data_IF_146756160853
#
_entry.id   IF_146756160853
#
_cell.length_a   1.000
_cell.length_b   1.000
_cell.length_c   1.000
_cell.angle_alpha   90.00
_cell.angle_beta   90.00
_cell.angle_gamma   90.00
#
_symmetry.space_group_name_H-M   'P 1'
#
loop_
_entity.id
_entity.type
_entity.pdbx_description
1 polymer ?
#
# COMPACT_ATOMS: atom_id res chain seq x y z
N UNK A 1 -20.68 -0.19 0.43
CA UNK A 1 -20.76 -0.96 2.02
C UNK A 1 -20.09 0.41 2.54
N UNK A 2 -20.94 1.71 2.48
CA UNK A 2 -20.45 3.32 3.58
C UNK A 2 -21.58 3.78 2.96
N UNK A 3 -22.52 4.30 4.30
CA UNK A 3 -23.56 5.41 3.96
C UNK A 3 -22.89 6.65 4.54
N UNK A 4 -22.95 7.90 3.09
CA UNK A 4 -23.74 9.33 3.22
C UNK A 4 -24.09 9.18 4.90
N UNK A 5 -23.30 9.97 5.86
CA UNK A 5 -24.25 10.75 6.71
C UNK A 5 -25.23 11.24 6.66
N UNK A 6 -26.72 11.55 6.75
CA UNK A 6 -27.71 12.32 6.81
C UNK A 6 -27.49 13.78 7.40
N UNK A 7 -26.25 13.88 8.13
CA UNK A 7 -26.24 15.01 9.36
C UNK A 7 -25.01 14.76 9.22
N UNK A 8 -23.68 15.94 9.57
CA UNK A 8 -22.50 15.80 9.87
C UNK A 8 -22.11 15.04 11.52
N UNK A 9 -21.24 14.08 11.50
CA UNK A 9 -21.42 13.30 12.91
C UNK A 9 -20.60 14.16 13.76
N UNK A 10 -21.36 13.98 15.03
CA UNK A 10 -20.62 14.36 16.37
C UNK A 10 -18.76 14.18 16.43
N UNK A 11 -18.73 15.28 16.42
CA UNK A 11 -17.24 16.19 16.26
C UNK A 11 -16.40 16.11 14.95
N UNK A 12 -17.34 16.12 14.02
CA UNK A 12 -16.49 16.49 12.89
C UNK A 12 -16.28 17.59 12.52
N UNK A 13 -14.58 17.96 11.84
CA UNK A 13 -14.18 19.19 12.09
C UNK A 13 -13.45 19.52 13.35
N UNK A 14 -13.26 18.64 14.43
CA UNK A 14 -12.78 18.73 15.96
C UNK A 14 -12.10 17.59 15.65
N UNK A 15 -12.37 16.23 16.06
CA UNK A 15 -11.39 14.87 15.92
C UNK A 15 -11.31 14.30 14.51
N UNK A 16 -12.30 14.34 13.55
CA UNK A 16 -12.09 13.84 12.51
C UNK A 16 -13.02 14.63 11.24
N UNK A 17 -12.59 14.32 10.06
CA UNK A 17 -13.07 14.78 9.12
C UNK A 17 -14.08 13.72 8.43
N UNK A 18 -14.46 12.43 8.66
CA UNK A 18 -15.04 11.70 8.01
C UNK A 18 -16.17 11.93 7.53
N UNK A 19 -17.02 11.95 6.53
CA UNK A 19 -18.54 11.93 5.73
C UNK A 19 -19.12 11.16 5.67
N UNK A 20 -18.68 9.66 6.12
CA UNK A 20 -19.46 8.22 5.57
C UNK A 20 -19.23 7.40 6.68
N UNK A 21 -19.97 6.69 7.22
CA UNK A 21 -20.16 5.76 7.99
C UNK A 21 -20.44 4.47 7.66
N UNK A 22 -19.69 3.02 7.88
CA UNK A 22 -19.92 1.56 7.88
C UNK A 22 -21.60 1.54 8.08
N UNK A 23 -22.10 0.82 7.27
CA UNK A 23 -23.20 0.01 7.99
C UNK A 23 -23.88 -0.43 9.09
N UNK A 24 -22.65 -1.15 9.33
CA UNK A 24 -22.19 -2.22 10.24
C UNK A 24 -22.46 -1.16 11.91
N UNK A 25 -22.38 0.05 11.75
CA UNK A 25 -22.28 0.98 13.06
C UNK A 25 -24.04 1.03 13.33
N UNK A 26 -24.83 0.72 12.17
CA UNK A 26 -26.37 0.51 12.76
C UNK A 26 -26.77 -0.40 13.32
N UNK A 27 -25.92 -2.09 13.53
CA UNK A 27 -26.51 -3.54 13.95
C UNK A 27 -26.63 -2.93 15.46
N UNK A 28 -27.45 -3.60 16.17
CA UNK A 28 -27.60 -3.56 17.51
C UNK A 28 -26.25 -4.12 18.12
N UNK A 29 -25.63 -5.49 17.54
CA UNK A 29 -24.42 -6.22 18.05
C UNK A 29 -23.65 -5.55 17.82
N UNK A 30 -23.28 -4.45 17.08
CA UNK A 30 -21.95 -3.81 16.81
C UNK A 30 -21.43 -3.39 17.91
N UNK A 31 -22.54 -2.73 19.09
CA UNK A 31 -21.55 -1.91 20.03
C UNK A 31 -21.08 -3.07 21.09
N UNK A 32 -21.65 -4.54 20.85
CA UNK A 32 -20.94 -5.42 21.80
C UNK A 32 -19.98 -6.22 20.61
N UNK A 33 -19.36 -5.53 20.06
CA UNK A 33 -18.34 -6.26 19.17
C UNK A 33 -16.81 -5.93 19.92
N UNK A 34 -16.04 -6.36 20.24
CA UNK A 34 -14.56 -6.05 20.83
C UNK A 34 -13.54 -4.82 19.84
N UNK A 35 -14.22 -6.25 18.67
CA UNK A 35 -13.27 -5.37 17.41
C UNK A 35 -14.48 -4.64 16.55
N UNK A 36 -14.78 -3.25 16.57
CA UNK A 36 -15.96 -3.05 15.62
C UNK A 36 -14.93 -2.40 14.72
N UNK A 37 -13.67 -2.32 14.62
CA UNK A 37 -12.92 -1.67 13.19
C UNK A 37 -12.08 -2.87 12.55
N UNK A 38 -12.46 -4.24 12.53
CA UNK A 38 -11.90 -5.11 12.10
C UNK A 38 -11.36 -4.68 10.59
N UNK A 39 -9.86 -4.42 11.03
CA UNK A 39 -8.93 -3.85 9.63
C UNK A 39 -8.41 -5.03 8.82
N UNK A 40 -9.51 -5.16 8.18
CA UNK A 40 -8.26 -6.93 7.56
C UNK A 40 -7.08 -6.27 7.15
N UNK A 41 -5.98 -6.98 7.41
CA UNK A 41 -4.80 -6.92 7.00
C UNK A 41 -4.30 -7.25 5.66
N UNK A 42 -4.82 -8.02 5.08
CA UNK A 42 -4.80 -8.76 4.20
C UNK A 42 -5.26 -7.25 3.05
N UNK A 43 -6.38 -6.63 3.31
CA UNK A 43 -6.45 -5.66 2.30
C UNK A 43 -5.70 -4.46 2.58
N UNK A 44 -5.63 -4.59 4.00
CA UNK A 44 -4.25 -3.53 4.07
C UNK A 44 -2.88 -3.61 3.18
N UNK A 45 -2.15 -4.56 3.23
CA UNK A 45 -1.21 -4.85 2.60
C UNK A 45 -1.42 -4.92 1.40
N UNK A 46 -2.34 -5.56 1.11
CA UNK A 46 -3.06 -5.33 -0.51
C UNK A 46 -3.03 -3.70 -1.37
N UNK A 47 -3.24 -2.64 -0.25
CA UNK A 47 -3.18 -1.70 -0.66
C UNK A 47 -1.93 -0.62 -1.15
N UNK A 48 -0.96 -0.87 0.48
CA UNK A 48 -0.13 -0.65 0.54
C UNK A 48 0.93 -1.00 -0.53
N UNK A 49 1.01 -2.28 -0.43
CA UNK A 49 1.80 -2.95 -1.78
C UNK A 49 1.67 -2.36 -3.25
N UNK A 50 -0.36 -2.07 -3.30
CA UNK A 50 -0.31 -1.18 -4.84
C UNK A 50 0.43 -0.16 -4.88
N UNK A 51 -0.01 1.14 -3.74
CA UNK A 51 0.92 2.18 -3.39
C UNK A 51 2.21 2.22 -3.70
N UNK A 52 2.89 1.25 -3.31
CA UNK A 52 4.31 0.86 -3.29
C UNK A 52 4.45 0.36 -4.81
N UNK A 53 4.04 -0.42 -5.47
CA UNK A 53 4.99 -1.13 -6.59
C UNK A 53 4.01 -0.07 -7.58
N UNK A 54 3.07 0.33 -7.56
CA UNK A 54 2.38 1.60 -8.94
C UNK A 54 3.76 2.90 -8.61
N UNK A 55 3.47 3.49 -7.20
CA UNK A 55 4.30 4.58 -7.47
C UNK A 55 6.11 4.73 -7.91
N UNK A 56 6.64 3.43 -7.36
CA UNK A 56 8.32 3.25 -8.03
C UNK A 56 8.08 2.38 -9.23
N UNK A 57 7.20 1.43 -9.79
CA UNK A 57 6.95 1.10 -11.10
C UNK A 57 6.57 2.66 -12.14
N UNK A 58 6.04 3.53 -11.55
CA UNK A 58 5.54 5.10 -12.25
C UNK A 58 4.77 4.21 -13.64
N UNK A 59 3.89 3.52 -13.02
CA UNK A 59 3.10 3.02 -14.34
C UNK A 59 2.08 3.86 -14.26
N UNK A 60 1.88 5.39 -14.04
CA UNK A 60 0.84 6.48 -14.10
C UNK A 60 2.46 7.56 -13.85
N UNK A 61 2.81 7.69 -15.50
CA UNK A 61 3.78 8.63 -15.65
C UNK A 61 2.79 9.89 -15.62
N UNK A 62 2.76 10.72 -14.67
CA UNK A 62 2.64 12.21 -14.20
C UNK A 62 2.61 13.14 -15.74
N UNK A 63 2.51 12.89 -16.63
CA UNK A 63 2.06 13.87 -18.03
C UNK A 63 1.68 14.86 -17.21
N UNK A 64 2.77 16.16 -17.34
CA UNK A 64 1.83 17.60 -17.34
C UNK A 64 0.94 17.70 -18.43
N UNK A 65 -0.08 17.72 -18.58
CA UNK A 65 -1.01 18.32 -19.67
C UNK A 65 -0.72 19.82 -20.22
N UNK A 66 0.01 19.85 -21.22
CA UNK A 66 0.54 21.08 -22.01
C UNK A 66 0.09 22.20 -21.71
N UNK A 67 0.87 23.39 -21.04
CA UNK A 67 0.23 24.96 -21.30
C UNK A 67 1.30 25.37 -22.50
N UNK A 68 0.96 25.13 -23.37
CA UNK A 68 1.60 25.96 -24.60
C UNK A 68 2.80 25.50 -25.11
N UNK A 69 3.05 24.59 -26.08
CA UNK A 69 4.28 24.53 -26.63
C UNK A 69 5.71 24.36 -26.29
N UNK A 70 5.61 23.87 -24.89
CA UNK A 70 7.21 23.02 -24.38
C UNK A 70 6.56 22.30 -23.58
N UNK A 71 7.51 20.93 -23.65
CA UNK A 71 7.53 20.26 -23.12
C UNK A 71 8.23 19.45 -22.12
N UNK A 72 7.80 20.23 -20.59
CA UNK A 72 8.01 20.05 -19.55
C UNK A 72 8.51 18.94 -18.41
N UNK A 73 9.43 17.97 -19.20
CA UNK A 73 9.47 16.79 -18.24
C UNK A 73 9.80 16.95 -16.98
N UNK A 74 9.09 16.34 -16.14
CA UNK A 74 9.35 16.26 -14.74
C UNK A 74 10.38 15.36 -14.47
N UNK A 75 11.48 16.43 -13.69
CA UNK A 75 12.58 15.30 -13.44
C UNK A 75 12.36 13.93 -12.78
N UNK A 76 13.01 12.49 -12.95
CA UNK A 76 13.03 11.64 -12.74
C UNK A 76 12.83 11.37 -11.46
N UNK A 77 11.92 11.18 -10.34
CA UNK A 77 12.33 10.98 -9.03
C UNK A 77 13.12 10.06 -8.31
N UNK A 78 13.52 9.90 -7.24
CA UNK A 78 14.76 9.53 -7.25
C UNK A 78 14.43 7.88 -6.53
N UNK A 79 13.46 7.70 -6.27
CA UNK A 79 12.72 6.73 -6.11
C UNK A 79 12.07 5.58 -7.31
N UNK A 80 12.04 5.87 -8.52
CA UNK A 80 11.46 5.97 -10.05
C UNK A 80 12.15 5.43 -10.54
N UNK A 81 12.23 3.86 -11.03
CA UNK A 81 13.13 2.94 -11.87
C UNK A 81 12.99 3.42 -13.06
N UNK A 82 14.35 2.69 -13.81
CA UNK A 82 14.40 3.29 -14.90
C UNK A 82 13.86 2.24 -15.60
N UNK A 83 13.47 2.46 -17.26
CA UNK A 83 12.90 1.60 -18.10
C UNK A 83 13.53 0.33 -17.95
N UNK A 84 14.35 0.00 -18.08
CA UNK A 84 15.45 -1.23 -18.20
C UNK A 84 15.23 -1.79 -16.53
N UNK A 85 15.32 -0.83 -15.39
CA UNK A 85 14.91 -1.59 -13.90
C UNK A 85 13.76 -2.45 -14.17
N UNK A 86 12.93 -1.51 -14.55
CA UNK A 86 11.23 -2.10 -14.49
C UNK A 86 11.10 -3.44 -15.69
N UNK A 87 11.93 -3.52 -16.35
CA UNK A 87 11.50 -4.58 -17.26
C UNK A 87 12.35 -5.78 -16.70
N UNK A 88 13.61 -5.26 -15.73
CA UNK A 88 14.30 -6.42 -15.39
C UNK A 88 13.52 -7.04 -14.15
N UNK A 89 12.99 -6.17 -13.26
CA UNK A 89 12.01 -6.60 -12.25
C UNK A 89 10.75 -7.14 -12.81
N UNK A 90 10.19 -6.80 -13.80
CA UNK A 90 8.84 -7.71 -14.24
C UNK A 90 9.39 -8.84 -15.04
N UNK A 91 10.48 -8.91 -15.76
CA UNK A 91 10.96 -10.30 -15.95
C UNK A 91 11.23 -11.20 -14.90
N UNK A 92 12.07 -10.55 -13.83
CA UNK A 92 12.27 -11.87 -12.51
C UNK A 92 11.01 -12.08 -12.00
N UNK A 93 9.80 -11.24 -11.89
CA UNK A 93 8.15 -12.03 -11.33
C UNK A 93 7.45 -13.04 -12.30
N UNK A 94 7.94 -12.79 -13.50
CA UNK A 94 7.56 -13.59 -14.28
C UNK A 94 7.98 -15.00 -14.19
N UNK A 95 9.60 -14.99 -14.19
CA UNK A 95 10.65 -16.22 -13.95
C UNK A 95 10.18 -16.75 -12.51
N UNK A 96 9.81 -16.25 -11.49
CA UNK A 96 9.81 -16.52 -9.98
C UNK A 96 9.13 -17.84 -9.62
N UNK A 97 9.69 -18.79 -9.38
CA UNK A 97 9.03 -20.23 -9.02
C UNK A 97 8.95 -20.12 -7.57
N UNK A 98 8.30 -20.35 -6.50
CA UNK A 98 7.83 -20.63 -5.37
C UNK A 98 7.33 -21.37 -5.10
N UNK A 99 7.77 -22.42 -4.32
CA UNK A 99 6.87 -23.53 -3.94
C UNK A 99 5.56 -23.35 -3.85
N UNK A 100 5.11 -24.95 -4.17
CA UNK A 100 3.48 -25.50 -4.45
C UNK A 100 2.81 -24.80 -3.04
N UNK A 101 1.65 -24.53 -3.78
CA UNK A 101 0.60 -23.39 -2.40
C UNK A 101 1.38 -22.26 -1.61
N UNK A 102 1.98 -21.81 -1.88
CA UNK A 102 2.70 -20.68 -0.81
C UNK A 102 2.06 -19.18 -2.22
N UNK A 103 2.36 -18.91 -3.40
CA UNK A 103 1.46 -17.95 -4.01
C UNK A 103 1.29 -18.64 -4.95
N UNK A 104 0.06 -17.79 -5.49
CA UNK A 104 -0.45 -17.87 -7.50
C UNK A 104 0.84 -17.19 -8.40
N UNK A 105 0.83 -17.94 -9.40
CA UNK A 105 1.46 -17.24 -10.51
C UNK A 105 1.51 -15.83 -10.48
N UNK A 106 2.88 -15.21 -10.45
CA UNK A 106 2.63 -13.50 -9.93
C UNK A 106 3.11 -12.80 -11.62
N UNK A 107 2.95 -13.81 -12.19
CA UNK A 107 3.05 -12.78 -13.98
C UNK A 107 2.00 -11.87 -14.39
N UNK A 108 0.57 -11.91 -13.96
CA UNK A 108 -0.05 -10.89 -13.90
C UNK A 108 0.30 -9.65 -12.51
N UNK A 109 1.31 -8.73 -12.81
CA UNK A 109 1.28 -7.97 -12.11
C UNK A 109 0.08 -6.51 -11.99
N UNK A 110 -0.70 -6.79 -12.61
CA UNK A 110 -2.16 -5.95 -12.63
C UNK A 110 -3.32 -6.85 -12.30
N UNK A 111 -4.13 -6.66 -11.43
CA UNK A 111 -5.38 -7.93 -10.51
C UNK A 111 -4.37 -8.84 -9.99
N UNK A 112 -3.56 -8.76 -8.94
CA UNK A 112 -2.66 -9.61 -7.93
C UNK A 112 -3.80 -9.77 -6.96
N UNK A 113 -4.05 -11.10 -6.78
CA UNK A 113 -4.78 -11.21 -5.64
C UNK A 113 -4.42 -11.65 -4.36
N UNK A 114 -5.01 -10.67 -3.62
CA UNK A 114 -5.15 -9.80 -2.10
C UNK A 114 -3.60 -11.28 -1.01
N UNK A 115 -3.89 -12.44 -1.15
CA UNK A 115 -3.38 -13.87 -0.90
C UNK A 115 -1.55 -13.20 -1.26
N UNK A 116 -1.61 -13.18 -2.57
CA UNK A 116 -0.19 -12.73 -3.49
C UNK A 116 0.55 -11.35 -2.97
N UNK A 117 -0.57 -10.48 -2.52
CA UNK A 117 0.34 -9.13 -2.21
C UNK A 117 0.59 -9.28 -0.62
N UNK A 118 0.41 -9.80 0.21
CA UNK A 118 0.35 -10.30 1.14
C UNK A 118 1.89 -10.89 1.34
N UNK A 119 2.17 -11.90 0.83
CA UNK A 119 3.16 -12.80 -0.15
C UNK A 119 4.21 -11.61 -0.07
N UNK A 120 4.08 -10.96 -1.10
CA UNK A 120 5.16 -9.64 -2.00
C UNK A 120 5.76 -9.12 -0.81
N UNK A 121 4.53 -8.27 -0.55
CA UNK A 121 5.41 -7.13 0.74
C UNK A 121 5.81 -7.95 2.36
N UNK A 122 5.56 -9.06 2.42
CA UNK A 122 5.94 -9.75 3.67
C UNK A 122 8.01 -10.16 2.90
N UNK A 123 7.89 -10.71 2.21
CA UNK A 123 9.31 -11.29 1.57
C UNK A 123 9.67 -11.00 0.11
N UNK A 124 9.22 -10.40 -0.91
CA UNK A 124 9.41 -10.32 -2.43
C UNK A 124 9.50 -8.96 -2.64
N UNK A 125 8.91 -7.83 -1.54
CA UNK A 125 9.20 -6.18 -2.27
C UNK A 125 10.68 -6.05 -1.85
N UNK A 126 11.57 -5.97 -0.77
CA UNK A 126 12.83 -6.02 -0.77
C UNK A 126 13.94 -6.96 -1.73
N UNK A 127 13.84 -7.71 -2.16
CA UNK A 127 14.22 -7.87 -3.20
C UNK A 127 14.09 -8.13 -4.46
N UNK A 128 12.62 -7.70 -4.92
CA UNK A 128 12.27 -6.84 -6.36
C UNK A 128 12.82 -5.45 -6.29
N UNK A 129 12.91 -4.53 -5.48
CA UNK A 129 13.59 -3.52 -5.94
C UNK A 129 14.96 -3.51 -5.03
N UNK A 130 15.45 -4.04 -4.74
CA UNK A 130 17.20 -4.25 -4.18
C UNK A 130 18.21 -3.09 -5.17
N UNK A 131 17.58 -2.73 -6.27
CA UNK A 131 18.53 -1.88 -7.40
C UNK A 131 17.89 -0.41 -6.87
N UNK A 132 16.73 0.23 -6.43
CA UNK A 132 16.67 1.43 -5.43
C UNK A 132 17.78 1.86 -4.60
N UNK A 133 18.37 2.78 -5.09
CA UNK A 133 19.01 3.47 -3.45
C UNK A 133 18.87 3.11 -2.08
N UNK A 134 20.22 2.39 -1.36
CA UNK A 134 19.59 2.22 0.05
C UNK A 134 19.19 2.85 0.83
N UNK A 135 19.22 4.66 0.84
CA UNK A 135 17.83 5.54 1.54
C UNK A 135 16.41 5.42 1.53
N UNK A 136 16.34 4.66 0.45
CA UNK A 136 14.76 4.17 -0.53
C UNK A 136 14.37 2.98 -0.19
N UNK A 137 15.52 1.92 -0.08
CA UNK A 137 15.69 0.76 -0.28
C UNK A 137 15.11 0.47 1.28
N UNK A 138 16.05 0.88 2.36
CA UNK A 138 15.97 0.52 3.84
C UNK A 138 14.51 0.70 4.33
N UNK A 139 13.67 1.70 4.01
CA UNK A 139 11.78 1.67 4.43
C UNK A 139 11.54 0.58 3.60
N UNK A 140 12.00 -0.47 2.67
CA UNK A 140 10.94 -0.96 2.04
C UNK A 140 11.27 -2.32 3.46
N UNK A 141 12.25 -2.50 3.52
CA UNK A 141 12.91 -3.78 4.10
C UNK A 141 12.36 -3.48 5.90
N UNK A 142 12.30 -2.60 6.24
CA UNK A 142 11.11 -2.41 7.90
C UNK A 142 10.17 -2.15 7.09
N UNK A 143 9.32 -1.93 6.39
CA UNK A 143 8.03 -2.18 5.76
C UNK A 143 7.75 -3.62 5.87
N UNK A 144 8.40 -4.74 4.92
CA UNK A 144 8.42 -5.77 4.94
C UNK A 144 8.06 -7.18 6.14
N UNK A 145 9.20 -6.23 6.91
CA UNK A 145 9.75 -6.88 8.77
C UNK A 145 8.30 -6.17 9.60
N UNK A 146 7.92 -5.28 9.31
CA UNK A 146 6.75 -4.68 9.68
C UNK A 146 5.50 -5.82 9.56
N UNK A 147 5.16 -5.64 8.60
CA UNK A 147 3.72 -6.67 8.00
C UNK A 147 4.32 -8.27 8.27
N UNK A 148 5.07 -8.62 8.12
CA UNK A 148 5.61 -9.86 8.29
C UNK A 148 5.67 -10.52 10.23
N UNK A 149 5.70 -9.11 10.79
CA UNK A 149 5.80 -9.68 12.09
C UNK A 149 4.49 -9.14 12.82
N UNK A 150 3.15 -8.60 12.20
CA UNK A 150 2.07 -8.00 12.04
C UNK A 150 1.02 -9.40 11.81
N UNK A 151 1.82 -9.83 10.72
CA UNK A 151 0.96 -11.74 10.52
C UNK A 151 1.19 -12.70 10.99
N UNK A 152 2.58 -12.27 11.62
CA UNK A 152 2.91 -13.82 12.84
C UNK A 152 1.70 -14.56 12.86
N UNK A 153 2.07 -15.95 12.87
CA UNK A 153 0.95 -17.47 13.62
C UNK A 153 0.81 -16.72 15.04
N UNK A 154 2.11 -16.20 15.37
CA UNK A 154 2.12 -16.09 17.44
C UNK A 154 2.90 -14.38 17.40
N UNK A 155 2.03 -14.21 18.22
CA UNK A 155 2.46 -12.85 18.71
C UNK A 155 2.94 -12.11 19.85
N UNK A 156 4.03 -12.03 19.68
CA UNK A 156 4.65 -11.64 21.24
C UNK A 156 4.10 -10.30 21.45
N UNK A 157 3.81 -9.43 22.91
CA UNK A 157 3.71 -8.47 22.95
C UNK A 157 4.80 -7.08 23.31
N UNK A 158 5.75 -8.05 23.64
CA UNK A 158 7.10 -7.09 24.20
C UNK A 158 7.44 -6.36 22.33
N UNK A 159 7.08 -7.64 21.27
CA UNK A 159 7.55 -7.07 20.15
C UNK A 159 6.55 -6.12 19.62
N UNK A 160 5.45 -6.51 20.06
CA UNK A 160 4.36 -5.17 19.68
C UNK A 160 4.36 -4.04 19.72
N UNK A 161 4.79 -3.91 21.19
CA UNK A 161 4.84 -2.72 21.66
C UNK A 161 6.60 -2.05 21.43
N UNK A 162 7.21 -2.78 20.86
CA UNK A 162 8.26 -2.07 19.82
C UNK A 162 8.12 -1.49 18.75
N UNK A 163 7.41 -2.28 17.90
CA UNK A 163 6.32 -2.37 15.97
C UNK A 163 5.57 -0.80 16.45
N UNK A 164 4.91 -0.79 17.85
CA UNK A 164 4.26 0.33 18.00
C UNK A 164 4.84 1.60 17.90
N UNK A 165 6.03 1.88 18.95
CA UNK A 165 6.70 2.84 18.73
C UNK A 165 7.66 3.21 17.25
N UNK A 166 8.02 1.96 16.66
CA UNK A 166 8.71 1.87 15.31
C UNK A 166 7.67 2.38 14.51
N UNK A 167 6.41 2.54 13.68
CA UNK A 167 5.93 2.51 12.98
C UNK A 167 5.66 4.02 12.50
N UNK A 168 5.73 5.15 13.61
CA UNK A 168 5.53 6.41 13.11
C UNK A 168 6.59 6.99 12.55
N UNK A 169 7.98 6.20 13.43
CA UNK A 169 9.32 6.01 12.69
C UNK A 169 9.09 6.31 10.79
N UNK A 170 8.96 4.82 10.79
CA UNK A 170 8.84 3.91 9.35
C UNK A 170 8.12 5.03 8.75
N UNK A 171 6.42 5.47 9.16
CA UNK A 171 5.83 6.25 8.15
C UNK A 171 6.86 7.47 7.91
N UNK A 172 7.20 8.50 8.67
CA UNK A 172 7.97 9.98 8.81
C UNK A 172 8.91 9.10 7.12
N UNK A 173 9.82 8.09 7.47
CA UNK A 173 11.26 7.63 6.65
C UNK A 173 10.54 7.74 5.29
N UNK A 174 9.10 6.77 5.10
CA UNK A 174 8.30 6.62 3.80
C UNK A 174 7.90 8.22 3.15
N UNK A 175 7.12 9.04 4.14
CA UNK A 175 6.74 10.41 3.70
C UNK A 175 8.18 11.36 3.66
N UNK A 176 8.88 11.16 3.85
CA UNK A 176 10.00 12.03 3.47
C UNK A 176 10.89 11.59 1.67
N UNK A 177 10.65 10.34 1.19
CA UNK A 177 10.50 9.84 -0.30
C UNK A 177 9.35 9.59 -0.99
N UNK A 178 7.99 9.60 -0.44
CA UNK A 178 7.02 9.65 -1.18
C UNK A 178 6.11 10.78 -1.14
N UNK A 179 5.82 11.43 -2.64
CA UNK A 179 4.46 12.46 -2.44
C UNK A 179 3.04 11.96 -1.36
N UNK A 180 3.02 12.88 -1.00
CA UNK A 180 1.47 12.88 -0.24
C UNK A 180 0.43 11.97 -1.18
N UNK A 181 0.02 12.20 -2.40
CA UNK A 181 -0.57 10.78 -3.00
C UNK A 181 -0.31 9.24 -3.17
N UNK A 182 0.55 9.04 -2.23
CA UNK A 182 0.88 7.59 -2.08
C UNK A 182 0.45 7.52 -0.67
N UNK A 183 0.43 8.13 0.09
CA UNK A 183 -0.36 8.19 1.22
C UNK A 183 -1.77 8.09 1.60
N UNK A 184 -2.24 8.59 0.08
CA UNK A 184 -4.09 8.26 -0.39
C UNK A 184 -4.61 7.30 -0.38
N UNK A 185 -4.56 6.48 0.55
CA UNK A 185 -5.20 4.96 0.03
C UNK A 185 -6.50 4.71 -0.02
N UNK A 186 -7.37 5.35 0.62
CA UNK A 186 -8.55 5.69 0.88
C UNK A 186 -9.43 6.23 0.11
N UNK A 187 -9.96 6.08 -1.21
CA UNK A 187 -10.36 6.99 -2.10
C UNK A 187 -11.11 6.33 -3.81
N UNK A 188 -10.50 5.46 -3.58
CA UNK A 188 -10.97 5.20 -5.45
C UNK A 188 -10.84 3.42 -5.22
N UNK A 189 -11.50 2.88 -5.08
CA UNK A 189 -12.00 1.95 -6.51
C UNK A 189 -12.49 2.38 -7.49
N UNK A 190 -11.69 2.90 -8.13
CA UNK A 190 -11.45 3.24 -10.14
C UNK A 190 -11.53 1.91 -9.70
N UNK A 191 -13.30 1.94 -10.76
CA UNK A 191 -13.83 1.16 -11.57
C UNK A 191 -13.18 1.68 -12.93
N UNK A 192 -11.49 1.01 -13.22
CA UNK A 192 -11.94 1.08 -14.53
C UNK A 192 -11.90 0.37 -15.66
N UNK A 193 -13.06 -0.77 -15.72
CA UNK A 193 -13.76 -0.77 -16.95
C UNK A 193 -13.28 0.02 -17.72
N UNK A 194 -12.22 -0.24 -18.72
CA UNK A 194 -12.07 0.10 -19.80
C UNK A 194 -10.46 -1.06 -20.25
N UNK A 195 -10.94 -2.39 -20.87
CA UNK A 195 -12.20 -2.35 -21.85
C UNK A 195 -12.93 -3.78 -21.31
#
# INVERSE_FOLDING_TARGET
MWKKFTHLPFSYGVKHNWKKQSIFWRLSYWKTHLLCHNINVIHIERNVFMNVFDTVMNINELELKDIGRVKLFKPKAAYALTKYQRVAICKWVKELKLPDGYASNLGKLHGIKSHNCHVFIQWLLPIAFNLLPKHIWNPFVELSHFFRELTSTTLNVEKLTIMEGNIPMLLCKLEQIFPPSFFDSMGASSNSSIV
#
